data_IF_981226849739
#
_entry.id   IF_981226849739
#
_cell.length_a   1.000
_cell.length_b   1.000
_cell.length_c   1.000
_cell.angle_alpha   90.00
_cell.angle_beta   90.00
_cell.angle_gamma   90.00
#
_symmetry.space_group_name_H-M   'P 1'
#
loop_
_entity.id
_entity.type
_entity.pdbx_description
1 polymer ?
#
# COMPACT_ATOMS: atom_id res chain seq x y z
N UNK A 1 -18.92 -37.55 -36.24
CA UNK A 1 -19.58 -36.08 -36.12
C UNK A 1 -19.39 -34.74 -35.42
N UNK A 2 -18.86 -33.63 -36.54
CA UNK A 2 -18.18 -32.27 -36.85
C UNK A 2 -18.87 -32.04 -35.67
N UNK A 3 -18.05 -31.31 -34.09
CA UNK A 3 -19.01 -30.08 -33.90
C UNK A 3 -19.26 -28.92 -34.53
N UNK A 4 -20.65 -28.36 -34.86
CA UNK A 4 -20.42 -26.88 -35.49
C UNK A 4 -19.08 -25.80 -34.72
N UNK A 5 -18.74 -25.02 -35.00
CA UNK A 5 -18.45 -24.01 -34.44
C UNK A 5 -18.68 -23.22 -33.64
N UNK A 6 -19.91 -23.03 -33.20
CA UNK A 6 -20.86 -22.60 -32.37
C UNK A 6 -20.50 -23.60 -31.18
N UNK A 7 -21.16 -24.63 -31.47
CA UNK A 7 -20.49 -25.65 -30.02
C UNK A 7 -18.98 -25.49 -29.67
N UNK A 8 -18.01 -25.26 -30.66
CA UNK A 8 -16.49 -25.27 -30.37
C UNK A 8 -16.58 -24.06 -29.14
N UNK A 9 -17.76 -22.79 -29.31
CA UNK A 9 -17.41 -21.70 -29.14
C UNK A 9 -18.18 -21.66 -27.59
N UNK A 10 -19.15 -22.52 -27.61
CA UNK A 10 -19.79 -22.86 -26.25
C UNK A 10 -19.22 -23.50 -25.45
N UNK A 11 -18.76 -24.64 -25.80
CA UNK A 11 -17.22 -25.31 -24.97
C UNK A 11 -16.04 -24.80 -24.43
N UNK A 12 -15.90 -23.71 -25.66
CA UNK A 12 -14.54 -22.85 -24.86
C UNK A 12 -14.88 -21.80 -23.90
N UNK A 13 -16.01 -21.40 -24.34
CA UNK A 13 -16.77 -20.39 -23.05
C UNK A 13 -17.21 -20.92 -21.41
N UNK A 14 -17.45 -22.23 -21.76
CA UNK A 14 -17.35 -23.10 -20.60
C UNK A 14 -16.45 -23.75 -20.13
N UNK A 15 -15.20 -23.67 -20.68
CA UNK A 15 -13.97 -23.92 -20.30
C UNK A 15 -13.17 -22.75 -19.68
N UNK A 16 -13.55 -21.69 -19.76
CA UNK A 16 -13.64 -20.62 -19.45
C UNK A 16 -13.70 -19.82 -17.98
N UNK A 17 -15.34 -20.94 -18.09
CA UNK A 17 -15.91 -20.91 -16.87
C UNK A 17 -15.86 -22.03 -15.74
N UNK A 18 -15.03 -22.97 -16.07
CA UNK A 18 -14.70 -23.76 -14.42
C UNK A 18 -14.04 -23.11 -13.88
N UNK A 19 -14.35 -23.15 -12.81
CA UNK A 19 -13.74 -22.25 -11.62
C UNK A 19 -12.13 -22.66 -11.45
N UNK A 20 -10.83 -21.90 -11.33
CA UNK A 20 -9.85 -22.46 -11.18
C UNK A 20 -9.97 -22.63 -9.74
N UNK A 21 -9.64 -23.78 -9.39
CA UNK A 21 -9.77 -23.89 -7.64
C UNK A 21 -9.37 -23.45 -6.75
N UNK A 22 -8.88 -21.84 -7.13
CA UNK A 22 -8.52 -21.40 -5.57
C UNK A 22 -9.67 -20.30 -5.45
N UNK A 23 -10.28 -20.34 -4.21
CA UNK A 23 -11.52 -19.95 -3.57
C UNK A 23 -10.85 -18.40 -3.65
N UNK A 24 -9.81 -17.72 -3.85
CA UNK A 24 -10.01 -16.44 -3.77
C UNK A 24 -9.61 -15.86 -5.39
N UNK A 25 -10.30 -16.42 -6.46
CA UNK A 25 -10.48 -15.89 -7.87
C UNK A 25 -12.11 -15.29 -7.50
N UNK A 26 -12.41 -14.23 -7.14
CA UNK A 26 -13.90 -13.95 -7.74
C UNK A 26 -14.10 -13.66 -9.35
N UNK A 27 -14.47 -14.62 -9.52
CA UNK A 27 -14.61 -13.90 -11.25
C UNK A 27 -15.84 -13.13 -11.73
N UNK A 28 -16.91 -13.12 -10.56
CA UNK A 28 -18.01 -11.90 -10.80
C UNK A 28 -17.25 -10.62 -10.31
N UNK A 29 -16.20 -10.55 -9.31
CA UNK A 29 -15.16 -9.27 -9.13
C UNK A 29 -14.64 -8.57 -10.51
N UNK A 30 -14.20 -9.92 -10.97
CA UNK A 30 -13.46 -9.85 -12.69
C UNK A 30 -14.42 -9.08 -13.66
N UNK A 31 -15.46 -9.53 -13.73
CA UNK A 31 -16.23 -9.65 -14.93
C UNK A 31 -17.65 -8.30 -14.12
N UNK A 32 -17.39 -8.07 -12.99
CA UNK A 32 -18.63 -6.66 -12.87
C UNK A 32 -17.24 -5.58 -12.17
N UNK A 33 -16.07 -5.70 -12.33
CA UNK A 33 -15.29 -4.70 -11.85
C UNK A 33 -15.22 -3.68 -13.08
N UNK A 34 -15.90 -2.35 -12.67
CA UNK A 34 -15.92 -1.21 -13.17
C UNK A 34 -15.12 0.26 -12.53
N UNK A 35 -14.31 -0.57 -11.40
CA UNK A 35 -13.50 0.58 -11.06
C UNK A 35 -12.32 1.06 -11.95
N UNK A 36 -12.04 2.19 -11.75
CA UNK A 36 -11.36 3.33 -12.45
C UNK A 36 -9.83 2.64 -13.09
N UNK A 37 -9.41 2.56 -13.72
CA UNK A 37 -7.72 2.55 -14.17
C UNK A 37 -6.97 3.38 -13.45
N UNK A 38 -5.77 2.36 -13.10
CA UNK A 38 -4.87 3.13 -12.08
C UNK A 38 -4.42 4.31 -12.33
N UNK A 39 -4.28 5.16 -13.89
CA UNK A 39 -4.37 6.73 -14.45
C UNK A 39 -5.45 7.29 -13.96
N UNK A 40 -6.59 6.96 -14.16
CA UNK A 40 -7.49 8.34 -13.57
C UNK A 40 -7.65 7.51 -11.75
N UNK A 41 -7.44 7.12 -11.24
CA UNK A 41 -7.25 7.02 -9.89
C UNK A 41 -6.39 7.86 -9.46
N UNK A 42 -5.23 8.12 -10.21
CA UNK A 42 -4.03 8.86 -9.98
C UNK A 42 -4.16 10.47 -10.00
N UNK A 43 -5.05 10.71 -11.29
CA UNK A 43 -5.50 11.93 -11.89
C UNK A 43 -6.61 12.46 -10.44
N UNK A 44 -7.01 11.50 -9.84
CA UNK A 44 -8.30 12.13 -9.01
C UNK A 44 -7.70 12.20 -7.62
N UNK A 45 -6.64 11.34 -7.46
CA UNK A 45 -5.81 11.42 -6.15
C UNK A 45 -4.82 12.74 -6.07
N UNK A 46 -4.27 12.71 -6.96
CA UNK A 46 -3.20 14.65 -7.41
C UNK A 46 -4.55 15.86 -7.11
N UNK A 47 -5.63 15.38 -7.33
CA UNK A 47 -6.42 16.62 -7.58
C UNK A 47 -6.93 16.82 -6.13
N UNK A 48 -7.36 16.20 -5.87
CA UNK A 48 -7.31 16.10 -4.03
C UNK A 48 -6.17 16.50 -2.52
N UNK A 49 -4.97 16.19 -3.82
CA UNK A 49 -3.33 16.24 -2.49
C UNK A 49 -3.76 18.02 -2.83
N UNK A 50 -3.94 18.42 -4.01
CA UNK A 50 -3.29 19.62 -4.34
C UNK A 50 -4.87 20.55 -3.42
N UNK A 51 -6.18 19.51 -3.19
CA UNK A 51 -6.82 20.59 -2.48
C UNK A 51 -6.41 20.78 -0.82
N UNK A 52 -5.92 19.76 -0.53
CA UNK A 52 -5.74 19.43 0.91
C UNK A 52 -3.96 19.79 1.69
N UNK A 53 -3.00 20.00 0.44
CA UNK A 53 -2.20 20.00 0.78
C UNK A 53 -1.04 18.65 1.22
N UNK A 54 0.24 18.96 1.27
CA UNK A 54 0.88 18.14 1.81
C UNK A 54 1.08 17.57 3.22
N UNK A 55 0.67 16.53 4.01
CA UNK A 55 0.42 16.48 5.46
C UNK A 55 1.75 16.38 6.17
N UNK A 56 1.87 16.65 7.44
CA UNK A 56 2.85 16.96 7.94
C UNK A 56 2.37 16.31 9.52
N UNK A 57 3.13 14.85 9.82
CA UNK A 57 3.28 14.25 11.35
C UNK A 57 3.99 14.62 12.13
N UNK A 58 3.52 15.35 13.02
CA UNK A 58 4.31 16.08 14.70
C UNK A 58 4.87 14.24 15.50
N UNK A 59 5.95 14.47 14.96
CA UNK A 59 6.79 13.16 16.21
C UNK A 59 7.31 13.63 17.38
N UNK A 60 7.58 12.67 18.46
CA UNK A 60 7.60 13.43 20.37
C UNK A 60 8.99 13.39 20.06
N UNK A 61 10.25 12.73 19.53
CA UNK A 61 11.37 12.75 19.19
C UNK A 61 12.22 12.36 18.09
N UNK A 62 13.66 13.02 17.49
CA UNK A 62 14.00 12.51 16.44
C UNK A 62 14.33 11.16 16.14
N UNK A 63 13.81 10.33 17.48
CA UNK A 63 13.59 8.60 17.39
C UNK A 63 12.01 8.88 17.86
N UNK A 64 11.32 7.29 17.12
CA UNK A 64 9.72 7.28 16.71
C UNK A 64 10.03 5.88 15.74
N UNK A 65 8.96 5.48 16.36
CA UNK A 65 8.36 4.35 15.87
C UNK A 65 7.23 4.43 15.19
N UNK A 66 7.00 3.42 13.59
CA UNK A 66 6.12 3.65 12.78
C UNK A 66 5.58 1.46 13.01
N UNK A 67 4.35 1.50 12.59
CA UNK A 67 3.84 0.59 13.16
C UNK A 67 3.10 0.10 11.97
N UNK A 68 3.41 -0.96 11.10
CA UNK A 68 3.13 -1.16 9.80
C UNK A 68 2.46 -2.52 9.73
N UNK A 69 0.94 -2.67 8.90
CA UNK A 69 0.57 -4.00 8.77
C UNK A 69 0.01 -3.57 7.74
N UNK A 70 -0.29 -5.11 6.84
CA UNK A 70 -1.39 -5.19 5.93
C UNK A 70 -2.06 -6.27 5.56
N UNK A 71 -3.33 -6.35 4.57
CA UNK A 71 -3.49 -7.57 4.45
C UNK A 71 -4.98 -8.28 5.31
N UNK A 72 -5.43 -7.03 5.83
CA UNK A 72 -6.21 -7.36 7.10
C UNK A 72 -7.57 -7.78 6.75
N UNK A 73 -8.17 -8.52 5.30
CA UNK A 73 -9.06 -8.69 4.88
C UNK A 73 -10.34 -8.91 5.44
N UNK A 74 -10.85 -7.35 6.26
CA UNK A 74 -12.24 -7.57 7.00
C UNK A 74 -13.10 -7.98 6.30
N UNK A 75 -13.72 -9.01 6.91
CA UNK A 75 -15.48 -9.32 6.58
C UNK A 75 -15.83 -9.65 7.88
N UNK A 76 -15.54 -9.70 8.69
CA UNK A 76 -16.19 -10.53 10.05
C UNK A 76 -15.64 -9.72 11.50
N UNK A 77 -15.26 -10.17 12.89
CA UNK A 77 -14.63 -9.68 13.84
C UNK A 77 -13.50 -9.41 13.52
N UNK A 78 -12.77 -8.53 13.31
CA UNK A 78 -11.32 -8.42 13.06
C UNK A 78 -10.09 -8.28 14.17
N UNK A 79 -10.19 -9.07 15.40
CA UNK A 79 -9.57 -9.07 16.42
C UNK A 79 -7.91 -8.52 16.22
N UNK A 80 -7.55 -8.81 15.11
CA UNK A 80 -6.08 -8.98 14.94
C UNK A 80 -5.85 -7.30 14.55
N UNK A 81 -6.43 -6.54 13.48
CA UNK A 81 -6.59 -4.72 13.56
C UNK A 81 -6.36 -4.22 14.49
N UNK A 82 -7.87 -4.63 15.82
CA UNK A 82 -8.46 -3.91 16.43
C UNK A 82 -6.87 -4.26 17.47
N UNK A 83 -6.31 -5.28 17.59
CA UNK A 83 -4.70 -5.34 18.98
C UNK A 83 -3.86 -4.67 17.97
N UNK A 84 -3.64 -4.62 16.82
CA UNK A 84 -2.87 -3.89 15.95
C UNK A 84 -3.13 -2.16 16.49
N UNK A 85 -4.10 -1.93 16.15
CA UNK A 85 -4.41 -0.09 17.02
C UNK A 85 -3.82 -0.36 18.33
N UNK A 86 -4.57 -0.82 18.55
CA UNK A 86 -4.38 -1.31 20.13
C UNK A 86 -2.72 -0.83 20.51
N UNK A 87 -1.90 -1.58 20.30
CA UNK A 87 -0.67 -1.35 20.51
C UNK A 87 -0.20 -0.28 19.71
N UNK A 88 -0.70 0.15 18.89
CA UNK A 88 0.16 1.44 18.30
C UNK A 88 -0.17 2.66 18.96
N UNK A 89 -1.35 2.83 19.33
CA UNK A 89 -1.98 3.81 19.94
C UNK A 89 -1.51 3.50 21.57
N UNK A 90 -0.59 2.39 22.13
CA UNK A 90 -0.07 2.67 23.48
C UNK A 90 1.53 2.81 23.74
N UNK A 91 2.03 2.70 22.56
CA UNK A 91 3.12 3.42 21.87
C UNK A 91 3.44 4.84 22.35
N UNK A 92 3.59 5.45 22.94
CA UNK A 92 4.05 7.01 22.83
C UNK A 92 5.09 7.73 22.08
N UNK A 93 5.99 6.60 22.11
CA UNK A 93 6.63 6.99 20.37
C UNK A 93 6.05 6.53 18.91
N UNK A 94 5.44 5.98 19.04
CA UNK A 94 4.34 5.95 18.08
C UNK A 94 3.14 6.78 17.51
N UNK A 95 3.64 7.84 16.39
CA UNK A 95 3.01 8.86 16.51
C UNK A 95 1.58 8.56 15.16
N UNK A 96 2.27 7.63 14.01
CA UNK A 96 1.67 6.89 13.12
C UNK A 96 1.61 5.51 12.97
N UNK A 97 0.75 4.76 12.58
CA UNK A 97 0.68 3.66 11.49
C UNK A 97 0.05 3.82 10.00
N UNK A 98 1.22 2.61 9.16
CA UNK A 98 0.28 1.96 7.87
C UNK A 98 -0.33 0.73 7.39
N UNK A 99 -1.26 1.53 6.97
CA UNK A 99 -2.08 0.00 6.73
C UNK A 99 -1.43 -0.11 5.16
N UNK A 100 -0.32 -1.28 4.60
CA UNK A 100 -0.16 -1.16 3.04
C UNK A 100 -1.36 -1.85 2.29
N UNK A 101 -2.68 -1.91 2.08
CA UNK A 101 -3.56 -2.19 1.29
C UNK A 101 -4.22 -3.44 1.99
N UNK A 102 -5.22 -3.56 0.79
CA UNK A 102 -6.11 -5.14 1.29
C UNK A 102 -6.84 -4.88 2.98
N UNK A 103 -7.47 -3.86 3.01
CA UNK A 103 -8.10 -2.98 4.43
C UNK A 103 -9.51 -4.28 4.42
N UNK A 104 -9.71 -4.42 3.19
CA UNK A 104 -11.54 -5.25 3.15
C UNK A 104 -11.13 -6.46 2.41
N UNK A 105 -12.05 -7.35 2.82
CA UNK A 105 -12.15 -8.35 1.93
C UNK A 105 -12.98 -8.73 0.53
N UNK A 106 -14.18 -7.76 0.71
CA UNK A 106 -15.35 -7.61 -0.29
C UNK A 106 -16.07 -6.27 0.46
N UNK A 107 -16.75 -6.21 -0.73
CA UNK A 107 -18.13 -5.14 -0.98
C UNK A 107 -19.21 -4.80 0.57
N UNK A 108 -18.40 -3.52 1.24
CA UNK A 108 -19.45 -3.23 2.23
C UNK A 108 -19.02 -3.24 3.39
N UNK A 109 -18.06 -3.61 3.19
CA UNK A 109 -16.93 -3.83 4.62
C UNK A 109 -16.18 -2.22 4.90
N UNK A 110 -15.65 -1.19 3.86
CA UNK A 110 -14.92 -0.30 4.41
C UNK A 110 -15.75 0.83 5.23
N UNK A 111 -16.85 0.71 5.49
CA UNK A 111 -17.65 1.69 6.70
C UNK A 111 -16.91 1.38 7.93
N UNK A 112 -17.21 -0.13 8.02
CA UNK A 112 -17.08 -1.25 9.59
C UNK A 112 -15.46 -0.95 9.79
N UNK A 113 -14.31 -1.26 8.69
CA UNK A 113 -13.12 -1.09 8.40
C UNK A 113 -12.81 0.32 9.54
N UNK A 114 -13.10 1.30 8.71
CA UNK A 114 -13.05 3.06 9.59
C UNK A 114 -13.32 2.70 10.83
N UNK A 115 -14.41 2.16 10.92
CA UNK A 115 -14.39 2.64 12.46
C UNK A 115 -13.66 2.07 13.26
N UNK A 116 -12.78 1.25 12.99
CA UNK A 116 -11.89 0.39 14.02
C UNK A 116 -10.34 1.19 13.62
N UNK A 117 -10.26 1.93 13.03
CA UNK A 117 -8.94 2.56 12.69
C UNK A 117 -9.20 3.84 13.94
N UNK A 118 -8.14 4.73 14.02
CA UNK A 118 -8.09 5.86 15.05
C UNK A 118 -8.90 7.34 14.62
N UNK A 119 -9.67 7.77 16.08
CA UNK A 119 -10.28 8.71 15.08
C UNK A 119 -9.70 9.95 14.71
N UNK A 120 -10.07 10.43 14.20
CA UNK A 120 -9.17 11.94 13.32
C UNK A 120 -8.59 13.13 15.01
N UNK A 121 -9.09 12.57 15.32
CA UNK A 121 -8.43 13.19 16.88
C UNK A 121 -7.63 12.29 17.58
N UNK A 122 -7.07 11.20 17.33
CA UNK A 122 -6.53 10.21 18.11
C UNK A 122 -4.66 11.04 18.02
N UNK A 123 -3.90 11.19 19.04
CA UNK A 123 -2.55 11.37 18.70
C UNK A 123 -2.28 10.28 17.65
N UNK A 124 -2.34 8.85 17.33
CA UNK A 124 -1.74 8.00 16.49
C UNK A 124 -2.88 8.25 14.97
N UNK A 125 -1.83 8.94 13.59
CA UNK A 125 -2.44 8.81 12.68
C UNK A 125 -2.01 7.75 12.06
N UNK A 126 -3.22 7.52 10.93
CA UNK A 126 -3.29 6.18 10.57
C UNK A 126 -3.00 6.58 8.80
N UNK A 127 -1.60 6.52 7.53
CA UNK A 127 -2.26 6.02 6.64
C UNK A 127 -2.51 4.91 5.58
N UNK A 128 -2.96 4.50 4.47
CA UNK A 128 -3.43 3.61 4.01
C UNK A 128 -2.66 3.77 2.62
N UNK A 129 -2.03 2.69 2.13
CA UNK A 129 -2.30 2.06 0.82
C UNK A 129 -3.59 1.44 -0.08
N UNK A 130 -3.71 1.82 -0.95
CA UNK A 130 -4.78 0.89 -1.83
C UNK A 130 -4.47 -0.53 -2.09
N UNK A 131 -4.88 -1.51 -1.71
CA UNK A 131 -4.88 -2.90 -1.89
C UNK A 131 -5.93 -3.26 -3.32
N UNK A 132 -5.95 -4.24 -3.75
CA UNK A 132 -6.99 -4.87 -4.73
C UNK A 132 -8.11 -5.33 -4.65
N UNK A 133 -8.14 -5.82 -3.22
CA UNK A 133 -9.50 -6.15 -2.77
C UNK A 133 -10.11 -5.07 -1.81
N UNK A 134 -9.76 -4.20 -2.07
CA UNK A 134 -10.21 -2.42 -1.69
C UNK A 134 -11.17 -1.91 -2.97
N UNK A 135 -10.54 -2.42 -4.13
CA UNK A 135 -11.27 -1.74 -5.55
C UNK A 135 -12.36 -2.98 -6.34
N UNK A 136 -12.26 -4.10 -5.10
CA UNK A 136 -13.07 -4.84 -6.05
C UNK A 136 -14.60 -4.67 -5.95
N UNK A 137 -15.38 -4.69 -7.15
CA UNK A 137 -17.16 -4.63 -7.57
C UNK A 137 -17.29 -2.81 -6.76
N UNK A 138 -16.31 -2.21 -7.78
CA UNK A 138 -16.27 -0.67 -7.76
C UNK A 138 -16.46 0.10 -6.47
N UNK A 139 -15.69 -0.35 -5.37
CA UNK A 139 -15.41 0.32 -3.68
C UNK A 139 -14.62 1.61 -4.51
N UNK A 140 -13.89 1.72 -5.36
CA UNK A 140 -12.91 2.84 -5.43
C UNK A 140 -13.89 4.34 -5.18
N UNK A 141 -15.15 4.48 -5.29
CA UNK A 141 -15.58 5.72 -5.13
C UNK A 141 -15.82 5.71 -3.36
N UNK A 142 -16.04 4.39 -3.24
CA UNK A 142 -16.80 4.60 -1.39
C UNK A 142 -15.06 4.11 -0.88
N UNK A 143 -14.44 4.30 -1.46
CA UNK A 143 -12.83 3.99 -0.36
C UNK A 143 -12.04 5.64 -0.29
N UNK A 144 -12.66 6.34 -1.96
CA UNK A 144 -11.80 7.54 -2.09
C UNK A 144 -12.65 8.47 -0.79
N UNK A 145 -14.00 8.30 -0.89
CA UNK A 145 -14.75 9.30 0.18
C UNK A 145 -14.47 8.84 1.09
N UNK A 146 -13.44 8.15 2.02
CA UNK A 146 -12.92 8.01 3.28
C UNK A 146 -11.80 8.25 3.53
N UNK A 147 -10.62 8.27 2.68
CA UNK A 147 -9.40 8.38 2.50
C UNK A 147 -9.07 9.57 1.68
N UNK A 148 -9.80 9.49 0.62
CA UNK A 148 -9.09 10.93 -0.28
C UNK A 148 -8.72 10.54 -1.52
N UNK A 149 -7.62 9.58 -1.39
CA UNK A 149 -6.31 9.71 -2.34
C UNK A 149 -5.33 8.25 -2.07
N UNK A 150 -5.16 7.41 -2.92
CA UNK A 150 -4.67 6.68 -3.20
C UNK A 150 -2.99 6.76 -3.65
N UNK A 151 -2.90 7.89 -4.19
CA UNK A 151 -1.24 8.08 -4.55
C UNK A 151 -1.24 9.97 -3.78
N UNK A 152 -0.11 9.45 -2.80
CA UNK A 152 0.23 11.11 -2.02
C UNK A 152 1.69 10.76 -1.33
N UNK A 153 2.04 11.56 -0.93
CA UNK A 153 3.44 11.99 0.43
C UNK A 153 3.15 12.69 1.74
N UNK A 154 3.79 12.26 2.74
CA UNK A 154 3.88 13.48 3.89
C UNK A 154 5.34 13.22 4.35
N UNK A 155 5.49 13.52 5.37
CA UNK A 155 6.70 13.71 6.53
C UNK A 155 6.21 13.78 8.17
N UNK A 156 7.41 14.07 8.56
CA UNK A 156 7.55 14.10 9.94
C UNK A 156 8.62 15.04 10.07
N UNK A 157 7.88 15.79 11.43
CA UNK A 157 8.63 17.26 11.91
C UNK A 157 8.59 16.77 13.22
N UNK A 158 9.47 17.16 13.67
CA UNK A 158 9.92 18.04 15.13
C UNK A 158 8.72 19.08 15.45
N UNK A 159 8.37 18.98 16.82
CA UNK A 159 7.54 20.37 17.54
C UNK A 159 8.27 21.89 17.22
N UNK A 160 9.58 21.62 17.15
CA UNK A 160 10.66 22.72 16.55
C UNK A 160 10.47 23.19 14.72
N UNK A 161 10.15 22.48 14.12
CA UNK A 161 9.83 22.54 12.73
C UNK A 161 10.67 21.81 12.31
N UNK A 162 11.88 20.99 12.52
CA UNK A 162 13.04 20.18 12.35
C UNK A 162 12.30 19.12 10.97
N UNK A 163 12.63 19.67 10.00
CA UNK A 163 11.96 17.69 9.01
C UNK A 163 12.49 16.44 9.14
N UNK A 164 12.24 15.62 9.40
CA UNK A 164 13.03 14.42 9.44
C UNK A 164 12.73 13.20 7.92
N UNK A 165 11.76 12.74 7.84
CA UNK A 165 11.44 11.68 7.29
C UNK A 165 10.61 11.85 6.10
N UNK A 166 10.57 11.67 4.96
CA UNK A 166 9.47 11.49 3.73
C UNK A 166 8.61 10.01 4.04
N UNK A 167 7.48 9.63 3.57
CA UNK A 167 6.94 8.81 3.18
C UNK A 167 6.12 8.99 1.92
N UNK A 168 6.13 8.32 1.46
CA UNK A 168 5.82 8.21 -0.43
C UNK A 168 4.65 7.00 -0.26
N UNK A 169 3.30 7.00 -0.80
CA UNK A 169 2.43 6.13 -0.87
C UNK A 169 2.10 6.10 -2.66
N UNK A 170 2.37 4.69 -3.28
CA UNK A 170 1.83 4.89 -4.75
C UNK A 170 0.96 3.59 -4.19
N UNK A 171 0.21 3.78 -5.92
CA UNK A 171 -0.86 2.96 -5.90
C UNK A 171 -0.99 2.13 -6.63
N UNK A 172 -0.89 0.58 -6.26
CA UNK A 172 -0.15 -0.58 -7.24
C UNK A 172 -1.78 -1.88 -7.32
N UNK A 173 -2.93 -1.42 -6.54
CA UNK A 173 -3.71 -2.22 -7.00
C UNK A 173 -4.26 -3.15 -7.95
N UNK A 174 -4.20 -2.41 -8.89
CA UNK A 174 -4.21 -3.65 -10.48
C UNK A 174 -2.64 -4.77 -10.72
N UNK A 175 -1.77 -4.58 -10.07
CA UNK A 175 -0.42 -4.97 -10.38
C UNK A 175 0.34 -4.10 -11.54
N UNK A 176 0.24 -2.96 -11.59
CA UNK A 176 0.88 -1.72 -11.95
C UNK A 176 0.70 -0.21 -11.30
N UNK A 177 1.82 0.25 -11.38
CA UNK A 177 1.60 2.13 -10.94
C UNK A 177 1.09 2.96 -11.81
N UNK A 178 1.72 2.27 -13.22
CA UNK A 178 1.28 2.81 -14.57
C UNK A 178 2.03 4.25 -15.03
N UNK A 179 2.72 4.58 -15.77
CA UNK A 179 3.68 5.56 -16.92
C UNK A 179 2.81 7.25 -16.28
N UNK A 180 2.08 7.55 -15.45
CA UNK A 180 1.85 9.06 -14.95
C UNK A 180 2.35 9.11 -13.87
N UNK A 181 1.93 7.54 -12.87
CA UNK A 181 2.65 7.62 -11.52
C UNK A 181 4.02 7.60 -11.14
N UNK A 182 4.97 6.48 -12.54
CA UNK A 182 6.02 6.71 -12.45
C UNK A 182 6.74 7.63 -12.48
N UNK A 183 6.08 8.78 -13.52
CA UNK A 183 6.96 10.41 -13.69
C UNK A 183 6.16 11.03 -12.47
N UNK A 184 5.29 11.28 -12.21
CA UNK A 184 5.54 11.89 -10.67
C UNK A 184 6.40 11.41 -9.46
N UNK A 185 6.87 10.50 -9.64
CA UNK A 185 7.67 9.94 -8.42
C UNK A 185 9.13 10.06 -8.91
N UNK A 186 9.04 10.31 -9.83
CA UNK A 186 10.60 10.87 -10.58
C UNK A 186 10.27 12.14 -10.39
N UNK A 187 9.81 13.06 -10.60
CA UNK A 187 9.85 14.72 -10.12
C UNK A 187 9.41 14.74 -9.04
N UNK A 188 8.72 13.63 -7.80
CA UNK A 188 9.04 14.01 -6.61
C UNK A 188 10.63 14.08 -6.33
N UNK A 189 11.07 12.61 -6.66
CA UNK A 189 12.51 12.06 -6.03
C UNK A 189 13.51 13.17 -6.62
N UNK A 190 13.28 13.78 -7.77
CA UNK A 190 14.56 14.58 -8.05
C UNK A 190 14.48 15.90 -7.94
N UNK A 191 13.01 16.50 -7.31
CA UNK A 191 13.56 17.94 -7.08
C UNK A 191 12.91 18.59 -8.32
N UNK A 192 12.44 18.24 -9.39
CA UNK A 192 12.31 18.45 -10.46
C UNK A 192 10.99 19.22 -11.09
N UNK A 193 10.01 18.78 -10.08
CA UNK A 193 8.81 18.82 -10.44
C UNK A 193 7.57 20.02 -9.98
N UNK A 194 6.94 20.32 -10.69
CA UNK A 194 6.09 21.59 -10.35
C UNK A 194 5.37 21.71 -8.95
N UNK A 195 6.56 20.96 -7.73
CA UNK A 195 5.72 21.29 -6.40
C UNK A 195 5.52 22.70 -5.94
N UNK A 196 4.39 22.97 -4.90
CA UNK A 196 4.69 23.93 -4.27
C UNK A 196 5.88 25.08 -4.01
N UNK A 197 6.20 25.84 -4.59
CA UNK A 197 7.61 26.78 -4.16
C UNK A 197 8.14 26.67 -2.71
N UNK A 198 7.11 26.50 -2.03
CA UNK A 198 7.07 26.75 -0.42
C UNK A 198 7.57 25.95 0.44
N UNK A 199 7.97 24.25 -0.61
CA UNK A 199 8.43 23.32 0.15
C UNK A 199 9.62 23.27 -0.25
N UNK A 200 9.91 23.28 -1.56
CA UNK A 200 11.13 22.85 -2.31
C UNK A 200 12.52 23.95 -1.94
N UNK A 201 11.93 25.17 -1.36
CA UNK A 201 13.51 25.42 -0.30
C UNK A 201 13.52 25.32 0.87
N UNK A 202 12.91 24.27 1.65
CA UNK A 202 13.55 24.21 2.84
C UNK A 202 13.31 22.89 3.35
N UNK A 203 13.05 21.90 2.44
CA UNK A 203 13.54 20.35 2.38
C UNK A 203 14.42 19.61 1.56
N UNK A 204 15.66 20.60 1.41
CA UNK A 204 16.82 19.69 0.55
C UNK A 204 17.17 18.55 1.48
N UNK A 205 16.69 17.97 2.21
CA UNK A 205 17.52 16.46 2.45
C UNK A 205 16.59 15.67 3.97
N UNK A 206 15.40 15.30 3.67
CA UNK A 206 15.00 13.61 4.24
C UNK A 206 15.77 13.12 4.81
N UNK A 207 15.74 12.85 6.18
CA UNK A 207 16.86 11.43 6.99
C UNK A 207 16.80 10.33 6.21
N UNK A 208 15.31 10.29 5.91
CA UNK A 208 15.07 9.73 4.95
C UNK A 208 13.62 9.44 4.48
N UNK A 209 13.81 8.21 3.31
CA UNK A 209 12.90 7.97 1.99
C UNK A 209 12.42 6.91 2.09
N UNK A 210 10.91 6.73 2.71
CA UNK A 210 10.47 5.32 2.89
C UNK A 210 9.06 5.17 1.79
N UNK A 211 9.02 4.60 0.63
CA UNK A 211 8.18 4.38 -0.46
C UNK A 211 7.16 3.37 0.21
N UNK A 212 6.12 2.97 0.29
CA UNK A 212 4.98 1.76 0.51
C UNK A 212 4.16 2.11 -0.18
N UNK A 213 3.35 0.95 -0.68
CA UNK A 213 2.45 0.29 -1.20
C UNK A 213 1.96 -0.73 -1.14
N UNK A 214 0.58 -1.88 -1.95
CA UNK A 214 0.47 -2.78 -1.69
C UNK A 214 1.00 -3.77 -2.27
N UNK A 215 0.97 -4.02 -3.60
CA UNK A 215 2.14 -4.99 -3.99
C UNK A 215 3.75 -4.93 -4.68
N UNK A 216 3.75 -5.90 -3.79
CA UNK A 216 5.05 -6.36 -4.43
C UNK A 216 6.02 -6.47 -5.75
N UNK A 217 7.14 -6.24 -5.73
CA UNK A 217 7.73 -6.37 -7.27
C UNK A 217 7.88 -8.07 -8.08
N UNK A 218 7.88 -8.51 -7.45
CA UNK A 218 7.75 -10.20 -6.99
C UNK A 218 6.92 -11.25 -6.67
N UNK A 219 6.01 -11.84 -6.55
CA UNK A 219 5.03 -12.16 -6.25
C UNK A 219 6.25 -14.41 -5.90
N UNK A 220 5.90 -14.98 -4.54
CA UNK A 220 6.45 -15.76 -4.15
C UNK A 220 5.37 -16.65 -4.46
N UNK A 221 5.47 -17.69 -5.61
CA UNK A 221 4.49 -18.66 -5.08
C UNK A 221 4.41 -19.79 -4.04
N UNK A 222 3.68 -20.58 -3.69
CA UNK A 222 4.25 -21.87 -2.99
C UNK A 222 5.15 -22.71 -3.06
N UNK A 223 5.37 -22.56 -4.94
CA UNK A 223 6.15 -23.55 -5.61
C UNK A 223 7.18 -22.85 -5.82
N UNK A 224 7.59 -22.36 -5.20
CA UNK A 224 8.92 -21.24 -5.36
C UNK A 224 9.52 -20.61 -6.16
N UNK A 225 8.33 -20.51 -7.20
CA UNK A 225 8.49 -19.91 -8.63
C UNK A 225 8.59 -18.32 -8.26
N UNK A 226 9.21 -17.46 -8.82
CA UNK A 226 9.10 -16.04 -8.94
C UNK A 226 8.34 -15.47 -10.04
N UNK A 227 7.14 -15.28 -9.74
CA UNK A 227 6.20 -14.20 -10.82
C UNK A 227 6.66 -12.98 -10.98
N UNK A 228 6.84 -12.33 -11.78
CA UNK A 228 6.75 -10.86 -11.67
C UNK A 228 5.16 -10.30 -11.89
N UNK A 229 5.01 -9.23 -10.22
CA UNK A 229 3.34 -8.45 -10.28
C UNK A 229 3.47 -8.20 -11.27
N UNK A 230 4.70 -7.07 -11.60
CA UNK A 230 4.46 -5.94 -12.51
C UNK A 230 5.13 -6.13 -14.23
N UNK A 231 4.79 -5.46 -15.17
CA UNK A 231 5.59 -5.69 -16.64
C UNK A 231 7.13 -5.64 -15.91
N UNK A 232 7.79 -6.48 -16.61
CA UNK A 232 9.32 -6.58 -16.75
C UNK A 232 9.94 -5.12 -16.76
N UNK A 233 9.47 -4.64 -17.98
CA UNK A 233 10.16 -2.76 -17.81
C UNK A 233 9.39 -2.18 -16.65
N UNK A 234 8.48 -2.04 -16.36
CA UNK A 234 8.44 -1.27 -14.97
C UNK A 234 8.59 -1.54 -13.98
N UNK A 235 8.84 -2.81 -13.73
CA UNK A 235 9.34 -3.43 -12.32
C UNK A 235 10.99 -2.73 -12.40
N UNK A 236 11.93 -2.78 -13.66
CA UNK A 236 13.26 -2.28 -13.91
C UNK A 236 13.26 -0.74 -13.47
N UNK A 237 12.57 0.22 -14.27
CA UNK A 237 11.85 1.18 -13.90
C UNK A 237 11.21 1.65 -12.69
N UNK A 238 10.71 0.97 -12.00
CA UNK A 238 10.85 1.61 -10.47
C UNK A 238 11.90 1.52 -9.85
N UNK A 239 12.45 -0.01 -9.68
CA UNK A 239 13.59 -0.30 -8.77
C UNK A 239 14.87 0.87 -9.15
N UNK A 240 15.06 0.89 -10.48
CA UNK A 240 15.82 2.07 -11.21
C UNK A 240 15.15 3.38 -10.49
N UNK A 241 14.50 4.00 -10.15
CA UNK A 241 13.98 5.25 -9.88
C UNK A 241 13.84 5.32 -8.60
N UNK A 242 13.78 4.11 -7.47
CA UNK A 242 13.84 3.99 -6.37
C UNK A 242 15.04 4.25 -5.82
N UNK A 243 16.45 3.50 -6.30
CA UNK A 243 17.93 3.51 -6.37
C UNK A 243 17.99 4.74 -6.65
N UNK A 244 18.15 5.60 -7.54
CA UNK A 244 18.42 6.75 -8.06
C UNK A 244 17.99 7.60 -7.28
N UNK A 245 16.57 7.80 -6.53
CA UNK A 245 15.75 8.50 -5.77
C UNK A 245 16.70 8.99 -4.84
N UNK A 246 17.15 7.73 -4.20
CA UNK A 246 17.53 7.74 -2.93
C UNK A 246 16.67 7.32 -1.67
N UNK A 247 15.71 6.48 -2.20
CA UNK A 247 15.00 5.73 -1.40
C UNK A 247 15.66 4.63 -0.58
N UNK A 248 14.91 4.83 0.96
CA UNK A 248 16.22 3.48 2.08
C UNK A 248 15.25 2.32 1.92
N UNK A 249 13.79 2.85 1.81
CA UNK A 249 12.67 1.65 2.19
C UNK A 249 12.02 1.18 1.00
N UNK A 250 11.30 0.11 0.83
CA UNK A 250 10.15 -0.15 0.16
C UNK A 250 9.49 -1.20 0.66
N UNK A 251 8.23 -0.85 1.60
CA UNK A 251 7.40 -1.73 2.23
C UNK A 251 6.25 -1.68 1.35
N UNK A 252 5.66 -3.22 1.51
CA UNK A 252 4.40 -4.24 0.54
C UNK A 252 3.86 -4.88 1.20
N UNK A 253 2.75 -5.63 1.29
CA UNK A 253 2.30 -6.69 1.67
C UNK A 253 1.46 -7.42 0.10
N UNK A 254 0.87 -8.03 0.08
CA UNK A 254 0.42 -8.69 -1.05
C UNK A 254 0.34 -10.32 -1.16
N UNK A 255 1.24 -10.60 -1.28
CA UNK A 255 1.82 -11.73 -0.86
C UNK A 255 1.11 -12.66 0.34
N UNK A 256 1.16 -12.04 1.24
CA UNK A 256 0.69 -12.76 3.06
C UNK A 256 2.01 -13.60 2.92
N UNK A 257 3.16 -13.27 2.79
CA UNK A 257 4.17 -14.03 2.98
C UNK A 257 5.77 -12.51 3.79
N UNK A 258 6.39 -12.80 4.78
CA UNK A 258 7.31 -12.15 5.30
C UNK A 258 8.42 -12.54 3.94
N UNK A 259 9.03 -11.41 3.40
CA UNK A 259 10.41 -11.42 2.24
C UNK A 259 10.97 -9.92 2.48
N UNK A 260 12.19 -10.04 2.87
CA UNK A 260 13.28 -9.17 2.98
C UNK A 260 14.10 -9.58 1.84
N UNK A 261 14.19 -8.18 0.90
CA UNK A 261 15.41 -8.13 -0.02
C UNK A 261 16.07 -6.87 -0.52
N UNK A 262 17.66 -6.63 0.00
CA UNK A 262 18.36 -6.17 -0.60
C UNK A 262 18.17 -5.44 -1.97
N UNK A 263 18.26 -4.58 -2.68
CA UNK A 263 18.57 -4.27 -3.67
C UNK A 263 19.63 -2.88 -3.39
N UNK A 264 20.47 -2.65 -4.40
CA UNK A 264 21.67 -1.98 -4.87
C UNK A 264 22.13 -0.93 -4.31
N UNK A 265 20.52 0.04 -3.16
CA UNK A 265 20.05 1.55 -3.01
C UNK A 265 18.87 1.46 -1.66
N UNK A 266 17.90 0.44 -1.73
CA UNK A 266 17.52 0.32 -0.82
C UNK A 266 16.96 -0.99 -0.17
N UNK A 267 16.11 -0.78 1.27
CA UNK A 267 15.74 -3.00 1.00
C UNK A 267 14.21 -2.71 0.98
N UNK A 268 14.15 -3.68 0.27
CA UNK A 268 12.05 -4.10 -0.07
C UNK A 268 11.63 -4.80 1.09
N UNK A 269 10.81 -4.72 1.60
CA UNK A 269 10.04 -5.47 3.21
C UNK A 269 8.76 -5.95 2.70
N UNK A 270 8.31 -6.95 2.40
CA UNK A 270 6.70 -7.82 2.15
C UNK A 270 6.70 -7.88 3.71
N UNK A 271 5.57 -7.37 4.17
CA UNK A 271 5.14 -7.42 5.41
C UNK A 271 4.12 -8.68 5.54
N UNK A 272 4.10 -9.44 6.33
CA UNK A 272 3.44 -10.77 6.30
C UNK A 272 1.68 -10.12 6.86
N UNK A 273 0.71 -10.59 6.17
CA UNK A 273 -0.82 -10.32 6.39
C UNK A 273 -1.12 -10.88 7.90
N UNK A 274 -1.90 -9.66 8.26
CA UNK A 274 -2.53 -9.53 9.69
C UNK A 274 -4.06 -9.74 9.52
N UNK A 275 -4.42 -10.78 8.48
CA UNK A 275 -5.71 -11.37 8.60
C UNK A 275 -5.94 -12.74 9.75
N UNK A 276 -7.40 -12.49 10.19
CA UNK A 276 -8.08 -13.38 11.07
C UNK A 276 -8.11 -14.71 11.04
N UNK A 277 -8.07 -15.36 9.85
CA UNK A 277 -8.83 -16.58 9.64
C UNK A 277 -7.48 -17.30 9.28
N UNK A 278 -5.79 -16.52 9.05
CA UNK A 278 -4.57 -17.55 8.66
C UNK A 278 -3.13 -17.89 9.09
N UNK A 279 -3.49 -17.39 10.79
CA UNK A 279 -2.56 -17.87 11.57
C UNK A 279 -1.41 -18.56 10.98
N UNK A 280 -0.23 -17.60 11.47
CA UNK A 280 0.04 -16.89 12.04
C UNK A 280 -0.08 -15.26 11.80
N UNK A 281 -0.54 -14.38 12.24
CA UNK A 281 -0.34 -13.09 11.69
C UNK A 281 0.56 -12.26 12.31
N UNK A 282 1.40 -11.31 11.52
CA UNK A 282 2.23 -10.58 12.09
C UNK A 282 2.08 -9.12 12.02
N UNK A 283 2.48 -7.71 12.62
CA UNK A 283 2.67 -6.72 11.86
C UNK A 283 4.52 -6.46 12.09
N UNK A 284 5.08 -5.32 11.57
CA UNK A 284 6.16 -4.79 11.59
C UNK A 284 5.84 -3.54 12.11
N UNK A 285 7.29 -3.89 13.67
CA UNK A 285 7.59 -2.33 14.03
C UNK A 285 8.92 -1.68 13.47
N UNK A 286 8.73 -0.84 12.86
CA UNK A 286 9.87 0.02 12.20
C UNK A 286 10.53 0.94 13.21
N UNK A 287 11.68 1.56 13.67
CA UNK A 287 12.50 2.20 14.66
C UNK A 287 13.01 3.45 13.57
N UNK A 288 12.58 4.28 13.67
CA UNK A 288 13.12 5.32 12.87
C UNK A 288 14.13 6.67 13.81
N UNK A 289 15.79 6.32 13.36
CA UNK A 289 16.51 7.49 14.12
C UNK A 289 17.55 7.55 13.19
N UNK A 290 18.89 7.83 12.71
CA UNK A 290 19.69 7.99 12.41
C UNK A 290 19.96 6.81 11.41
N UNK A 291 18.99 5.44 11.73
CA UNK A 291 19.28 4.15 10.96
C UNK A 291 17.75 3.96 11.06
N UNK A 292 17.34 2.82 10.18
CA UNK A 292 15.69 2.24 10.11
C UNK A 292 16.60 0.94 11.16
N UNK A 293 15.74 0.89 11.99
CA UNK A 293 15.79 -0.70 12.42
C UNK A 293 14.21 -1.20 12.61
N UNK A 294 14.27 -2.58 12.63
CA UNK A 294 12.58 -2.96 12.20
C UNK A 294 12.68 -4.59 12.97
N UNK A 295 11.70 -4.60 13.83
CA UNK A 295 11.33 -6.19 13.75
C UNK A 295 9.75 -6.54 13.54
N UNK A 296 9.23 -7.93 13.63
CA UNK A 296 7.96 -8.11 13.93
C UNK A 296 7.31 -8.80 14.23
N UNK A 297 6.56 -8.42 15.09
CA UNK A 297 5.25 -9.43 16.23
C UNK A 297 4.36 -10.12 15.27
N UNK A 298 4.55 -11.32 16.24
CA UNK A 298 3.96 -12.28 15.90
C UNK A 298 2.04 -11.92 17.19
N UNK A 299 1.07 -12.34 16.24
CA UNK A 299 -0.03 -12.03 17.42
C UNK A 299 0.00 -13.49 17.85
N UNK A 300 -0.89 -13.55 19.16
CA UNK A 300 -0.80 -15.13 19.69
C UNK A 300 -2.12 -15.89 18.71
#
# INVERSE_FOLDING_TARGET
MKLSNFQILIFSILFLLLPSCNPNYDLAGFLNGTSPEVCKRFEQSIAYNDSVGVPAVIVPSADYRVYVCTDSHIDSIPTNLTAFVQAAAADTLCPLALHLGDLVNAQGHIPYAVSLLPPNHSPLTTFLALGNHDIYFNQWDEWRSYFGSSVYWFYTMLPDSTVLDRFICLDSAEGTIGTAQLQWLRELLTGNGSQPSTLNAQHSSFRHTIVFTHTHFFRRDHSQQHTSNYAIEETYELTSLLEQGGVDMYWCGHDHSREITDYAGFTSIVVDALEDHYPPAFYMVATLSDQINYHFIQFP
#
